data_IF_478490199786
#
_entry.id   IF_478490199786
#
_cell.length_a   1.000
_cell.length_b   1.000
_cell.length_c   1.000
_cell.angle_alpha   90.00
_cell.angle_beta   90.00
_cell.angle_gamma   90.00
#
_symmetry.space_group_name_H-M   'P 1'
#
loop_
_entity.id
_entity.type
_entity.pdbx_description
1 polymer ?
#
# COMPACT_ATOMS: atom_id res chain seq x y z
N UNK A 1 24.10 4.73 -4.76
CA UNK A 1 23.71 3.43 -4.90
C UNK A 1 24.46 2.88 -3.85
N UNK A 2 23.15 1.87 -2.54
CA UNK A 2 23.99 1.50 -1.51
C UNK A 2 22.93 0.08 -1.25
N UNK A 3 22.75 -0.77 -0.16
CA UNK A 3 22.40 -1.82 0.37
C UNK A 3 20.84 -1.16 1.01
N UNK A 4 19.75 -2.13 0.19
CA UNK A 4 18.80 -1.55 0.19
C UNK A 4 18.09 -1.05 -0.93
N UNK A 5 18.89 -0.40 -1.56
CA UNK A 5 18.66 -0.25 -3.25
C UNK A 5 18.19 1.44 -3.11
N UNK A 6 16.79 1.53 -4.07
CA UNK A 6 16.11 2.67 -4.32
C UNK A 6 14.86 2.50 -3.08
N UNK A 7 14.82 1.78 -2.01
CA UNK A 7 13.90 2.03 -1.12
C UNK A 7 14.60 2.98 -0.16
N UNK A 8 15.81 3.09 -0.26
CA UNK A 8 16.76 4.07 1.08
C UNK A 8 16.16 5.48 0.64
N UNK A 9 15.76 6.03 -0.86
CA UNK A 9 15.49 7.38 -1.45
C UNK A 9 13.77 7.50 -1.64
N UNK A 10 13.64 6.36 -2.25
CA UNK A 10 12.06 6.30 -2.44
C UNK A 10 10.97 7.45 -1.83
N UNK A 11 9.95 7.75 -2.70
CA UNK A 11 9.34 8.30 -1.40
C UNK A 11 8.46 8.10 0.01
N UNK A 12 8.59 7.08 0.08
CA UNK A 12 8.12 5.64 1.13
C UNK A 12 6.47 5.20 0.73
N UNK A 13 6.01 6.20 -0.63
CA UNK A 13 4.78 5.33 -1.02
C UNK A 13 4.17 3.81 -0.67
N UNK A 14 3.54 3.29 -0.28
CA UNK A 14 3.01 1.96 0.02
C UNK A 14 1.63 1.96 -0.74
N UNK A 15 1.63 1.23 -2.22
CA UNK A 15 1.19 0.81 -2.70
C UNK A 15 1.25 -0.26 -4.03
N UNK A 16 0.06 -1.24 -4.05
CA UNK A 16 0.00 -2.29 -4.42
C UNK A 16 -0.67 -2.48 -6.16
N UNK A 17 -0.41 -3.09 -7.07
CA UNK A 17 -1.33 -3.20 -8.11
C UNK A 17 -2.99 -3.82 -7.91
N UNK A 18 -4.07 -3.22 -8.57
CA UNK A 18 -4.89 -4.07 -8.15
C UNK A 18 -5.14 -5.36 -8.98
N UNK A 19 -5.90 -6.53 -8.08
CA UNK A 19 -5.97 -7.78 -8.45
C UNK A 19 -5.85 -7.84 -9.84
N UNK A 20 -6.43 -7.72 -10.76
CA UNK A 20 -6.46 -7.43 -11.76
C UNK A 20 -5.17 -7.45 -12.42
N UNK A 21 -4.61 -6.43 -12.15
CA UNK A 21 -3.09 -6.83 -13.11
C UNK A 21 -2.20 -7.94 -12.80
N UNK A 22 -2.29 -8.48 -11.52
CA UNK A 22 -2.11 -9.92 -11.18
C UNK A 22 -2.45 -10.54 -11.77
N UNK A 23 -3.50 -11.14 -12.00
CA UNK A 23 -4.14 -11.75 -12.85
C UNK A 23 -4.08 -11.97 -14.32
N UNK A 24 -3.81 -10.92 -15.19
CA UNK A 24 -3.45 -10.31 -16.66
C UNK A 24 -2.27 -11.23 -16.56
N UNK A 25 -0.96 -10.97 -15.64
CA UNK A 25 0.49 -11.28 -15.39
C UNK A 25 -0.10 -12.62 -15.58
N UNK A 26 -0.60 -13.64 -14.50
CA UNK A 26 -0.88 -14.93 -14.53
C UNK A 26 -1.04 -16.05 -16.08
N UNK A 27 -2.15 -15.00 -16.49
CA UNK A 27 -2.18 -15.17 -18.22
C UNK A 27 -1.31 -14.92 -19.04
N UNK A 28 -0.69 -13.81 -19.07
CA UNK A 28 0.51 -13.64 -19.93
C UNK A 28 1.93 -14.93 -19.44
N UNK A 29 1.90 -15.18 -18.11
CA UNK A 29 2.94 -16.11 -18.16
C UNK A 29 3.02 -17.37 -18.12
N UNK A 30 0.99 -17.64 -18.34
CA UNK A 30 0.55 -19.07 -18.12
C UNK A 30 0.96 -19.80 -16.90
N UNK A 31 0.57 -18.84 -15.82
CA UNK A 31 1.32 -19.33 -14.30
C UNK A 31 0.30 -18.97 -13.32
N UNK A 32 -0.80 -19.70 -13.03
CA UNK A 32 -2.09 -19.58 -11.66
C UNK A 32 -1.05 -18.78 -10.52
N UNK A 33 0.16 -18.80 -10.27
CA UNK A 33 0.83 -18.54 -9.11
C UNK A 33 0.70 -16.95 -8.50
N UNK A 34 0.87 -16.35 -9.68
CA UNK A 34 0.61 -14.82 -10.16
C UNK A 34 -0.80 -14.61 -10.30
N UNK A 35 -1.77 -15.58 -9.94
CA UNK A 35 -3.11 -14.60 -9.62
C UNK A 35 -3.03 -13.55 -8.61
N UNK A 36 -4.10 -12.84 -8.88
CA UNK A 36 -4.54 -12.02 -7.60
C UNK A 36 -4.22 -12.60 -6.00
N UNK A 37 -5.84 -13.34 -6.34
CA UNK A 37 -5.89 -14.06 -4.98
C UNK A 37 -4.55 -14.54 -4.34
N UNK A 38 -3.73 -15.45 -5.19
CA UNK A 38 -2.22 -16.58 -4.28
C UNK A 38 -1.78 -15.09 -4.23
N UNK A 39 -1.01 -13.91 -4.59
CA UNK A 39 -0.39 -12.93 -4.54
C UNK A 39 -0.60 -12.05 -3.56
N UNK A 40 -2.04 -11.76 -2.56
CA UNK A 40 -2.21 -11.62 -1.42
C UNK A 40 -1.52 -11.88 -0.22
N UNK A 41 -1.30 -13.33 -0.15
CA UNK A 41 -0.46 -14.21 0.49
C UNK A 41 1.26 -13.82 0.42
N UNK A 42 1.79 -13.13 -0.37
CA UNK A 42 2.88 -13.11 -0.41
C UNK A 42 2.75 -11.18 0.08
N UNK A 43 2.20 -10.47 -0.47
CA UNK A 43 1.73 -9.13 0.43
C UNK A 43 1.60 -9.22 1.59
N UNK A 44 0.68 -10.39 2.44
CA UNK A 44 0.51 -10.70 3.70
C UNK A 44 2.04 -10.69 4.58
N UNK A 45 2.58 -11.66 3.86
CA UNK A 45 3.97 -12.01 4.38
C UNK A 45 5.36 -11.27 4.64
N UNK A 46 4.88 -9.81 3.48
CA UNK A 46 6.12 -9.10 3.57
C UNK A 46 5.81 -8.12 4.14
N UNK A 47 4.36 -7.76 4.69
CA UNK A 47 4.53 -6.44 5.69
C UNK A 47 3.75 -6.52 6.67
N UNK A 48 3.85 -5.68 7.96
CA UNK A 48 3.51 -5.78 9.14
C UNK A 48 2.44 -4.72 9.15
N UNK A 49 0.93 -4.73 8.95
CA UNK A 49 0.11 -3.37 8.93
C UNK A 49 -0.11 -2.70 10.67
N UNK A 50 0.65 -1.26 10.60
CA UNK A 50 0.61 -0.39 11.58
C UNK A 50 -0.24 0.33 11.80
N UNK A 51 -1.10 0.87 10.91
CA UNK A 51 -1.99 1.51 10.33
C UNK A 51 -3.52 1.14 10.91
N UNK A 52 -4.62 1.83 11.95
CA UNK A 52 -5.54 1.02 12.51
C UNK A 52 -6.58 1.19 11.32
N UNK A 53 -6.46 1.25 10.47
CA UNK A 53 -7.72 1.24 9.42
C UNK A 53 -7.58 0.26 8.24
N UNK A 54 -6.25 -0.49 7.94
CA UNK A 54 -5.75 -1.82 7.61
C UNK A 54 -6.46 -2.89 7.67
N UNK A 55 -7.38 -3.67 7.07
CA UNK A 55 -8.36 -4.53 7.77
C UNK A 55 -6.98 -6.40 7.26
N UNK A 56 -6.82 -6.90 8.25
CA UNK A 56 -6.39 -8.30 8.12
C UNK A 56 -6.98 -8.92 7.13
N UNK A 57 -7.89 -8.67 6.68
CA UNK A 57 -8.18 -9.57 5.04
C UNK A 57 -6.96 -9.61 4.43
N UNK A 58 -6.92 -8.25 3.96
CA UNK A 58 -6.02 -7.66 3.05
C UNK A 58 -4.68 -7.17 3.18
N UNK A 59 -4.70 -7.60 4.80
CA UNK A 59 -2.98 -6.65 4.80
C UNK A 59 -2.18 -8.24 5.97
N UNK A 60 -1.36 -8.00 6.37
CA UNK A 60 -0.03 -8.60 7.07
C UNK A 60 -0.34 -8.36 8.12
N UNK A 61 0.30 -8.88 9.32
CA UNK A 61 0.38 -8.63 10.79
C UNK A 61 1.65 -8.85 11.41
N UNK A 62 2.39 -9.30 10.49
CA UNK A 62 3.87 -10.16 11.27
C UNK A 62 4.73 -10.05 10.05
N UNK A 63 4.78 -9.21 8.99
CA UNK A 63 5.72 -9.35 7.84
C UNK A 63 6.83 -8.18 8.52
N UNK A 64 7.90 -8.29 7.72
CA UNK A 64 9.21 -7.32 7.97
C UNK A 64 8.80 -5.78 7.91
N UNK A 65 8.40 -5.33 6.80
CA UNK A 65 8.07 -4.31 6.56
C UNK A 65 6.82 -3.37 7.46
N UNK A 66 6.92 -2.56 8.06
CA UNK A 66 6.40 -1.93 8.70
C UNK A 66 5.15 -0.85 7.52
N UNK A 67 4.24 -1.19 7.74
CA UNK A 67 3.18 0.26 6.45
C UNK A 67 2.60 0.56 7.73
N UNK A 68 2.81 2.06 7.73
CA UNK A 68 1.97 2.84 8.64
C UNK A 68 1.34 4.25 8.23
N UNK A 69 0.57 4.78 8.96
CA UNK A 69 0.17 6.36 8.62
C UNK A 69 1.75 7.13 8.36
N UNK A 70 1.29 8.49 7.62
CA UNK A 70 2.37 9.14 7.91
C UNK A 70 2.08 10.44 9.23
N UNK A 71 3.51 10.33 9.82
CA UNK A 71 2.82 10.55 11.33
C UNK A 71 2.79 11.90 11.45
N UNK A 72 3.22 12.99 10.55
CA UNK A 72 2.55 14.41 10.41
C UNK A 72 1.94 14.48 9.02
N UNK A 73 1.24 15.34 8.85
CA UNK A 73 0.22 15.74 7.78
C UNK A 73 0.34 17.74 7.58
N UNK A 74 0.24 17.73 6.68
CA UNK A 74 -0.21 18.92 6.05
C UNK A 74 -1.44 19.30 6.15
N UNK A 75 -2.22 20.30 6.61
CA UNK A 75 -3.69 20.56 6.18
C UNK A 75 -4.03 20.82 4.60
N UNK A 76 -2.78 21.58 3.81
CA UNK A 76 -3.14 21.83 2.41
C UNK A 76 -3.60 20.21 1.89
N UNK A 77 -3.19 18.87 2.37
CA UNK A 77 -3.19 17.62 2.06
C UNK A 77 -4.72 17.32 2.32
N UNK A 78 -4.81 17.61 3.55
CA UNK A 78 -6.25 17.18 3.93
C UNK A 78 -7.74 18.57 3.37
N UNK A 79 -7.45 19.19 3.00
CA UNK A 79 -8.06 20.10 2.23
C UNK A 79 -8.13 19.66 1.00
N UNK A 80 -7.04 19.15 0.07
CA UNK A 80 -7.05 18.21 -1.16
C UNK A 80 -7.58 17.45 -1.31
N UNK A 81 -8.20 16.78 -0.37
CA UNK A 81 -8.85 15.22 -0.42
C UNK A 81 -10.47 15.65 -0.67
N UNK A 82 -10.52 16.81 0.37
CA UNK A 82 -11.96 17.84 0.70
C UNK A 82 -12.35 17.97 -0.62
N UNK A 83 -11.49 18.77 -1.34
CA UNK A 83 -12.05 19.02 -2.73
C UNK A 83 -12.04 18.52 -3.46
N UNK A 84 -11.69 16.90 -3.06
CA UNK A 84 -12.08 15.81 -4.68
C UNK A 84 -13.32 15.54 -4.10
N UNK A 85 -13.49 15.21 -3.02
CA UNK A 85 -14.88 14.74 -2.20
C UNK A 85 -16.32 15.71 -3.08
N UNK A 86 -15.40 16.98 -2.49
CA UNK A 86 -16.85 17.67 -2.92
C UNK A 86 -16.68 17.89 -4.55
N UNK A 87 -16.34 17.57 -5.28
CA UNK A 87 -15.98 17.68 -6.83
C UNK A 87 -16.78 16.21 -6.50
N UNK A 88 -17.46 15.49 -6.45
CA UNK A 88 -18.05 14.28 -6.65
C UNK A 88 -17.17 12.79 -6.34
N UNK A 89 -15.41 13.14 -6.03
CA UNK A 89 -15.09 11.97 -6.17
C UNK A 89 -15.15 10.77 -4.74
N UNK A 90 -14.81 10.05 -4.92
CA UNK A 90 -14.88 8.79 -3.69
C UNK A 90 -14.05 8.77 -2.94
N UNK A 91 -13.91 9.10 -1.36
CA UNK A 91 -12.92 8.72 -0.30
C UNK A 91 -12.52 7.52 -0.52
N UNK A 92 -11.05 7.29 -0.33
CA UNK A 92 -10.41 5.78 -0.30
C UNK A 92 -9.63 6.16 0.95
N UNK A 93 -10.03 5.59 2.16
CA UNK A 93 -9.17 5.07 3.30
C UNK A 93 -8.22 4.34 3.31
N UNK A 94 -7.86 2.81 2.09
CA UNK A 94 -6.98 2.11 2.01
C UNK A 94 -7.35 1.95 0.29
N UNK A 95 -6.53 1.93 -0.34
CA UNK A 95 -5.58 1.77 -1.96
C UNK A 95 -5.51 0.47 -1.84
N UNK A 96 -5.16 -0.67 -1.22
CA UNK A 96 -4.60 -1.66 -1.10
C UNK A 96 -5.79 -2.39 -0.19
N UNK A 97 -7.01 -2.41 0.08
CA UNK A 97 -8.19 -2.96 0.07
C UNK A 97 -8.97 -3.07 -1.13
N UNK A 98 -8.75 -4.66 -1.82
CA UNK A 98 -9.23 -5.16 -3.45
C UNK A 98 -10.89 -5.50 -2.82
N UNK A 99 -11.18 -5.76 -2.27
CA UNK A 99 -12.54 -5.57 -2.01
C UNK A 99 -13.47 -4.25 -2.40
N UNK A 100 -12.91 -3.20 -2.52
CA UNK A 100 -12.87 -1.72 -2.82
C UNK A 100 -12.48 -1.25 -4.29
N UNK A 101 -13.11 -0.19 -5.18
CA UNK A 101 -12.16 0.59 -6.03
C UNK A 101 -11.18 1.22 -5.52
N UNK A 102 -9.53 0.98 -6.35
CA UNK A 102 -8.77 1.99 -6.10
C UNK A 102 -9.21 3.74 -6.57
N UNK A 103 -10.02 3.28 -7.55
CA UNK A 103 -10.01 4.94 -8.26
C UNK A 103 -10.95 5.41 -6.64
N UNK A 104 -10.18 6.94 -6.69
CA UNK A 104 -10.84 7.71 -6.23
C UNK A 104 -9.52 8.42 -5.26
N UNK A 105 -9.72 9.71 -4.28
CA UNK A 105 -8.72 10.13 -3.58
C UNK A 105 -9.12 9.95 -1.87
N UNK A 106 -7.47 9.57 -1.38
CA UNK A 106 -7.13 8.87 -0.30
C UNK A 106 -5.85 10.00 0.30
N UNK A 107 -5.32 9.17 1.53
CA UNK A 107 -4.02 9.20 1.98
C UNK A 107 -3.54 7.83 1.96
N UNK A 108 -2.30 7.79 1.56
CA UNK A 108 -1.08 6.90 1.23
C UNK A 108 -0.98 6.07 2.26
N UNK A 109 -0.53 5.16 2.82
CA UNK A 109 0.58 4.45 3.84
C UNK A 109 1.71 4.29 3.67
N UNK A 110 2.49 4.50 4.06
CA UNK A 110 4.11 4.59 3.64
C UNK A 110 4.83 3.16 4.53
N UNK A 111 6.04 3.20 3.89
CA UNK A 111 6.76 2.07 4.55
C UNK A 111 7.44 2.93 5.67
N UNK A 112 7.28 2.88 6.68
CA UNK A 112 7.91 3.21 8.18
C UNK A 112 7.13 2.67 8.98
N UNK A 113 8.29 2.59 10.11
CA UNK A 113 7.86 1.90 11.48
C UNK A 113 8.47 3.10 12.43
N UNK A 114 7.51 3.81 13.16
CA UNK A 114 7.67 4.99 14.03
C UNK A 114 8.32 6.06 13.77
N UNK A 115 7.46 6.53 12.41
CA UNK A 115 8.25 7.38 11.42
C UNK A 115 9.53 7.63 10.86
N UNK A 116 10.23 6.26 10.98
CA UNK A 116 11.66 5.73 10.44
C UNK A 116 11.45 5.16 9.43
N UNK A 117 12.35 5.66 8.04
CA UNK A 117 11.74 4.77 6.92
C UNK A 117 12.07 3.08 7.05
N UNK A 118 11.08 2.30 6.26
CA UNK A 118 11.41 1.17 6.30
C UNK A 118 12.39 0.95 5.02
N UNK A 119 13.26 0.28 4.80
CA UNK A 119 14.50 -0.32 3.76
C UNK A 119 14.07 -1.33 3.62
N UNK A 120 14.56 -1.66 2.24
CA UNK A 120 14.49 -3.95 1.90
C UNK A 120 15.77 -4.08 3.00
N UNK A 121 16.67 -3.27 3.48
CA UNK A 121 17.47 -4.06 4.20
C UNK A 121 17.56 -3.69 5.35
N UNK A 122 16.80 -3.24 6.23
CA UNK A 122 16.42 -2.91 7.21
C UNK A 122 15.24 -4.00 7.94
N UNK A 123 14.23 -4.12 6.89
CA UNK A 123 13.00 -5.05 7.04
C UNK A 123 13.66 -6.39 7.78
#
# INVERSE_FOLDING_TARGET
>A
KSLGGSSLINVMLYTRGSARDYDDWATMCQDESWKGLNMIDYFKKAEEALAPNLKQEWHGTSGPSGVSDVPYQNDLSKAFVQAAIEAGHSYIDDFNDWSKSQSGFGRFHVSQRGGRRETAYSA
#
